data_IF_289051936873
#
_entry.id   IF_289051936873
#
_cell.length_a   1.000
_cell.length_b   1.000
_cell.length_c   1.000
_cell.angle_alpha   90.00
_cell.angle_beta   90.00
_cell.angle_gamma   90.00
#
_symmetry.space_group_name_H-M   'P 1'
#
loop_
_entity.id
_entity.type
_entity.pdbx_description
1 polymer ?
#
# COMPACT_ATOMS: atom_id res chain seq x y z
N UNK A 1 -9.69 -12.55 11.84
CA UNK A 1 -8.71 -13.50 11.09
C UNK A 1 -7.33 -14.07 12.06
N UNK A 2 -7.14 -15.28 11.52
CA UNK A 2 -6.57 -15.75 12.49
C UNK A 2 -4.69 -15.47 12.19
N UNK A 3 -3.70 -16.17 13.16
CA UNK A 3 -2.50 -15.46 13.18
C UNK A 3 -2.19 -16.30 11.90
N UNK A 4 -2.02 -17.11 11.49
CA UNK A 4 -1.80 -17.81 10.28
C UNK A 4 -2.67 -17.29 8.78
N UNK A 5 -3.20 -17.03 8.84
CA UNK A 5 -4.05 -16.45 7.86
C UNK A 5 -3.20 -15.41 7.75
N UNK A 6 -3.38 -13.83 8.83
CA UNK A 6 -2.33 -12.82 8.59
C UNK A 6 -1.12 -12.87 8.31
N UNK A 7 -0.33 -14.30 8.17
CA UNK A 7 0.93 -14.45 8.18
C UNK A 7 1.01 -14.61 6.73
N UNK A 8 0.08 -15.18 5.74
CA UNK A 8 0.19 -15.84 4.88
C UNK A 8 -0.28 -14.71 3.56
N UNK A 9 -1.40 -13.73 4.40
CA UNK A 9 -1.57 -12.27 3.62
C UNK A 9 -0.18 -11.54 3.33
N UNK A 10 0.70 -11.16 4.14
CA UNK A 10 1.70 -10.18 4.73
C UNK A 10 2.91 -10.44 4.35
N UNK A 11 3.17 -12.09 3.91
CA UNK A 11 4.64 -12.43 3.56
C UNK A 11 4.34 -13.57 2.37
N UNK A 12 5.53 -13.79 2.18
CA UNK A 12 5.75 -14.69 1.41
C UNK A 12 6.90 -15.64 1.25
N UNK A 13 7.28 -16.71 0.63
CA UNK A 13 8.81 -17.54 0.77
C UNK A 13 9.07 -17.18 -1.06
N UNK A 14 8.43 -16.38 -2.17
CA UNK A 14 8.72 -16.12 -3.19
C UNK A 14 8.88 -14.73 -3.33
N UNK A 15 9.79 -13.59 -3.97
CA UNK A 15 9.83 -11.87 -4.45
C UNK A 15 8.32 -11.87 -5.05
N UNK A 16 7.77 -10.90 -4.73
CA UNK A 16 6.47 -10.47 -5.68
C UNK A 16 7.63 -10.06 -7.09
N UNK A 17 6.67 -10.43 -8.01
CA UNK A 17 7.15 -10.03 -9.73
C UNK A 17 6.39 -8.70 -9.93
N UNK A 18 7.96 -7.92 -10.28
CA UNK A 18 7.90 -6.51 -10.66
C UNK A 18 7.41 -6.29 -12.12
N UNK A 19 7.02 -6.89 -12.72
CA UNK A 19 6.69 -6.81 -14.26
C UNK A 19 5.50 -6.63 -14.70
N UNK A 20 4.63 -6.54 -13.56
CA UNK A 20 3.18 -6.05 -13.63
C UNK A 20 2.75 -4.72 -13.18
N UNK A 21 3.94 -4.11 -13.01
CA UNK A 21 4.03 -2.56 -12.16
C UNK A 21 4.31 -2.00 -13.10
N UNK A 22 4.09 -0.54 -12.83
CA UNK A 22 4.07 0.48 -13.86
C UNK A 22 5.27 1.07 -13.11
N UNK A 23 6.40 1.35 -14.23
CA UNK A 23 7.56 2.37 -13.86
C UNK A 23 7.65 3.14 -12.48
N UNK A 24 6.37 3.98 -12.32
CA UNK A 24 6.39 4.52 -10.88
C UNK A 24 5.79 3.74 -9.40
N UNK A 25 5.57 2.39 -10.12
CA UNK A 25 5.00 1.64 -9.12
C UNK A 25 6.67 1.24 -8.51
N UNK A 26 6.98 0.93 -9.33
CA UNK A 26 8.71 -0.12 -9.28
C UNK A 26 9.40 1.02 -8.52
N UNK A 27 8.89 2.42 -8.63
CA UNK A 27 10.24 3.37 -7.98
C UNK A 27 9.53 3.60 -6.76
N UNK A 28 8.40 3.63 -6.39
CA UNK A 28 7.51 3.53 -5.25
C UNK A 28 8.06 2.57 -4.33
N UNK A 29 8.06 1.16 -4.80
CA UNK A 29 8.39 -0.33 -4.50
C UNK A 29 9.84 -0.42 -4.05
N UNK A 30 10.92 0.24 -5.11
CA UNK A 30 12.10 0.56 -4.55
C UNK A 30 12.31 1.47 -3.39
N UNK A 31 11.77 2.88 -3.55
CA UNK A 31 12.08 3.43 -2.45
C UNK A 31 11.37 2.74 -1.10
N UNK A 32 10.51 2.38 -0.53
CA UNK A 32 9.61 2.45 0.21
C UNK A 32 8.77 3.27 0.57
N UNK A 33 7.74 3.77 -0.78
CA UNK A 33 7.23 4.76 -0.55
C UNK A 33 5.86 5.08 -1.67
N UNK A 34 5.00 5.55 -1.10
CA UNK A 34 3.49 6.14 -1.94
C UNK A 34 4.20 7.25 -2.97
N UNK A 35 3.54 7.12 -4.09
CA UNK A 35 3.80 8.46 -5.02
C UNK A 35 2.34 8.60 -5.74
N UNK A 36 2.24 9.87 -6.24
CA UNK A 36 1.11 10.17 -6.46
C UNK A 36 1.21 9.51 -8.16
N UNK A 37 -0.39 8.79 -8.57
CA UNK A 37 -0.28 8.07 -9.55
C UNK A 37 0.49 6.79 -9.39
N UNK A 38 0.81 5.88 -8.27
CA UNK A 38 0.75 4.57 -8.35
C UNK A 38 -0.59 4.10 -8.14
N UNK A 39 -0.75 2.58 -8.05
CA UNK A 39 -1.72 1.79 -8.52
C UNK A 39 -1.87 1.58 -6.80
N UNK A 40 -3.45 1.19 -6.40
CA UNK A 40 -3.29 0.35 -5.03
C UNK A 40 -2.53 -1.09 -4.79
N UNK A 41 -2.28 -1.61 -5.60
CA UNK A 41 -1.23 -2.67 -5.66
C UNK A 41 0.08 -2.49 -5.39
N UNK A 42 0.77 -1.62 -6.16
CA UNK A 42 2.06 -0.77 -5.93
C UNK A 42 2.14 -0.34 -4.73
N UNK A 43 1.08 0.51 -3.83
CA UNK A 43 1.29 1.00 -3.09
C UNK A 43 1.38 -0.28 -1.55
N UNK A 44 0.87 -1.26 -2.05
CA UNK A 44 0.49 -2.46 -1.15
C UNK A 44 1.75 -3.16 -0.78
N UNK A 45 2.45 -3.07 -2.23
CA UNK A 45 3.72 -3.30 -2.46
C UNK A 45 4.70 -2.55 -1.89
N UNK A 46 5.25 -1.74 -1.93
CA UNK A 46 5.74 -0.90 -1.13
C UNK A 46 5.59 -0.60 0.14
N UNK A 47 4.20 -0.59 0.77
CA UNK A 47 4.51 -0.17 2.43
C UNK A 47 3.63 -0.87 2.97
N UNK A 48 3.48 -2.39 2.59
CA UNK A 48 2.42 -3.41 2.93
C UNK A 48 1.09 -3.27 3.24
N UNK A 49 0.13 -4.17 4.15
CA UNK A 49 -0.83 -3.67 4.22
C UNK A 49 -1.14 -2.48 4.97
N UNK A 50 -2.13 -1.68 4.96
CA UNK A 50 -2.48 -0.29 5.97
C UNK A 50 -3.11 -1.16 7.18
N UNK A 51 -2.85 -0.74 8.86
CA UNK A 51 -3.40 -0.78 9.52
C UNK A 51 -5.32 -1.04 9.51
N UNK A 52 -5.58 -2.16 10.07
CA UNK A 52 -7.38 -2.50 9.68
C UNK A 52 -8.25 -1.74 10.22
N UNK A 53 -7.80 -1.25 11.74
CA UNK A 53 -8.57 -0.20 13.03
C UNK A 53 -8.41 0.97 11.98
N UNK A 54 -7.69 1.54 10.91
CA UNK A 54 -7.96 2.60 10.40
C UNK A 54 -8.25 2.74 9.21
N UNK A 55 -7.91 1.74 8.48
CA UNK A 55 -7.91 1.51 6.70
C UNK A 55 -9.31 0.51 6.78
N UNK A 56 -10.23 0.26 7.54
CA UNK A 56 -10.98 -1.10 7.45
C UNK A 56 -11.58 -2.06 5.98
N UNK A 57 -11.31 -1.32 4.72
CA UNK A 57 -11.24 -1.76 3.52
C UNK A 57 -10.29 -1.44 2.50
N UNK A 58 -9.93 -2.29 1.37
CA UNK A 58 -9.00 -1.96 0.69
C UNK A 58 -9.81 -1.32 -0.74
N UNK A 59 -11.01 -1.01 -0.79
CA UNK A 59 -11.61 -0.97 -1.47
C UNK A 59 -11.72 0.91 -1.40
N UNK A 60 -11.64 1.20 0.33
CA UNK A 60 -11.65 2.82 0.81
C UNK A 60 -11.00 3.43 0.14
N UNK A 61 -11.58 4.91 -0.26
CA UNK A 61 -10.97 6.10 -1.02
C UNK A 61 -9.48 6.57 -0.70
N UNK A 62 -9.32 6.23 0.93
CA UNK A 62 -8.10 6.77 1.75
C UNK A 62 -7.49 5.25 2.49
N UNK A 63 -6.20 5.01 2.34
CA UNK A 63 -5.43 4.76 3.33
C UNK A 63 -4.79 4.96 4.42
N UNK A 64 -4.64 4.61 5.56
CA UNK A 64 -3.87 5.30 6.37
C UNK A 64 -2.57 4.31 6.74
N UNK A 65 -1.58 5.03 7.03
CA UNK A 65 0.10 4.50 7.58
C UNK A 65 0.32 5.40 8.35
N UNK A 66 1.48 4.56 9.29
CA UNK A 66 1.80 5.48 10.52
C UNK A 66 3.17 5.59 9.44
N UNK A 67 3.83 6.45 9.57
CA UNK A 67 5.32 7.18 9.18
C UNK A 67 6.25 6.75 10.16
N UNK A 68 5.82 7.23 11.66
CA UNK A 68 6.27 6.91 12.81
C UNK A 68 5.54 6.33 14.21
N UNK A 69 5.25 6.30 15.39
CA UNK A 69 4.72 6.57 16.86
C UNK A 69 4.06 7.78 16.63
N UNK A 70 4.29 8.99 15.94
CA UNK A 70 3.54 10.29 16.34
C UNK A 70 3.01 10.96 15.31
N UNK A 71 2.92 10.38 13.97
CA UNK A 71 3.01 10.74 12.49
C UNK A 71 2.17 9.82 11.63
N UNK A 72 1.30 9.91 10.91
CA UNK A 72 0.44 9.23 9.85
C UNK A 72 0.28 9.93 8.11
N UNK A 73 0.23 8.96 7.63
CA UNK A 73 0.16 9.48 6.17
C UNK A 73 -0.64 8.58 5.98
N UNK A 74 -2.00 9.39 4.99
CA UNK A 74 -3.31 9.63 4.22
C UNK A 74 -2.79 8.92 2.51
N UNK A 75 -3.04 8.14 2.16
CA UNK A 75 -2.73 8.04 0.36
C UNK A 75 -4.40 8.30 -0.07
N UNK A 76 -4.44 8.88 -0.78
CA UNK A 76 -6.13 9.55 -1.12
C UNK A 76 -5.72 8.49 -2.71
N UNK A 77 -7.07 7.99 -3.28
CA UNK A 77 -7.15 7.35 -4.04
C UNK A 77 -8.19 7.99 -5.18
N UNK A 78 -8.21 7.67 -6.77
CA UNK A 78 -9.12 8.84 -7.57
C UNK A 78 -10.38 7.03 -8.12
N UNK A 79 -10.84 7.69 -8.92
CA UNK A 79 -11.99 6.84 -8.68
C UNK A 79 -11.18 5.77 -10.00
N UNK A 80 -9.63 5.47 -10.27
CA UNK A 80 -9.07 4.43 -11.16
C UNK A 80 -8.20 3.71 -10.27
N UNK A 81 -8.69 3.85 -8.73
CA UNK A 81 -7.74 3.40 -8.10
C UNK A 81 -5.94 3.84 -8.17
N UNK A 82 -5.50 4.97 -8.44
CA UNK A 82 -4.10 5.66 -8.69
C UNK A 82 -4.39 6.76 -7.21
N UNK A 83 -2.69 6.56 -6.75
CA UNK A 83 -2.61 7.63 -5.85
C UNK A 83 -2.93 9.11 -6.67
N UNK A 84 -4.16 9.64 -5.82
CA UNK A 84 -4.29 11.16 -5.95
C UNK A 84 -3.44 12.03 -5.59
N UNK A 85 -3.10 12.20 -4.02
CA UNK A 85 -2.43 12.60 -3.08
C UNK A 85 -2.11 11.96 -1.93
N UNK A 86 -0.88 12.45 -0.93
CA UNK A 86 -0.75 12.05 -0.20
C UNK A 86 -1.02 13.36 1.04
N UNK A 87 -0.84 13.07 2.25
CA UNK A 87 -1.74 13.92 3.34
C UNK A 87 -0.98 13.31 5.04
#
# INVERSE_FOLDING_TARGET
>A
MGVDEYIEKVTSSKPVSLSRFSKKDIKGIAAGKAYVGMSRKGVLAALGYPPTHRTPSLDASSWIYWANRFRTIGVDFDNKGRVKALR
#
